data_IF_101958704079
#
_entry.id   IF_101958704079
#
_cell.length_a   1.000
_cell.length_b   1.000
_cell.length_c   1.000
_cell.angle_alpha   90.00
_cell.angle_beta   90.00
_cell.angle_gamma   90.00
#
_symmetry.space_group_name_H-M   'P 1'
#
loop_
_entity.id
_entity.type
_entity.pdbx_description
1 polymer ?
#
# COMPACT_ATOMS: atom_id res chain seq x y z
N UNK A 1 28.54 -13.02 -15.83
CA UNK A 1 27.01 -13.29 -15.59
C UNK A 1 26.37 -12.25 -14.63
N UNK A 2 26.70 -11.00 -15.11
CA UNK A 2 25.65 -9.27 -13.94
C UNK A 2 24.46 -10.58 -13.31
N UNK A 3 24.79 -10.36 -12.06
CA UNK A 3 23.42 -10.07 -11.41
C UNK A 3 22.46 -8.91 -11.67
N UNK A 4 21.38 -9.59 -12.22
CA UNK A 4 20.62 -8.10 -12.60
C UNK A 4 19.94 -7.42 -11.89
N UNK A 5 19.68 -5.88 -11.51
CA UNK A 5 19.52 -5.19 -10.43
C UNK A 5 18.06 -6.15 -10.31
N UNK A 6 17.29 -6.15 -9.30
CA UNK A 6 16.54 -6.55 -9.36
C UNK A 6 15.11 -5.61 -9.26
N UNK A 7 14.06 -6.04 -10.02
CA UNK A 7 12.74 -5.20 -10.69
C UNK A 7 12.61 -4.52 -9.52
N UNK A 8 11.91 -2.92 -9.92
CA UNK A 8 11.79 -2.19 -8.84
C UNK A 8 10.54 -2.50 -7.73
N UNK A 9 9.77 -3.51 -9.09
CA UNK A 9 8.21 -3.65 -8.43
C UNK A 9 8.89 -4.94 -7.50
N UNK A 10 9.93 -5.48 -7.76
CA UNK A 10 10.29 -6.76 -6.76
C UNK A 10 10.48 -6.24 -5.56
N UNK A 11 11.20 -5.31 -5.36
CA UNK A 11 12.13 -4.29 -4.11
C UNK A 11 11.12 -4.25 -3.62
N UNK A 12 9.81 -3.15 -4.26
CA UNK A 12 8.48 -2.94 -3.80
C UNK A 12 8.05 -3.69 -2.75
N UNK A 13 7.20 -4.76 -3.46
CA UNK A 13 6.76 -5.88 -2.80
C UNK A 13 7.52 -6.26 -2.07
N UNK A 14 8.93 -6.32 -1.92
CA UNK A 14 9.19 -7.15 -0.99
C UNK A 14 9.19 -6.32 0.66
N UNK A 15 9.65 -4.94 0.26
CA UNK A 15 9.43 -3.98 1.63
C UNK A 15 8.29 -4.03 2.36
N UNK A 16 6.89 -3.96 0.73
CA UNK A 16 5.65 -4.19 1.51
C UNK A 16 5.04 -5.04 2.37
N UNK A 17 5.81 -6.66 1.73
CA UNK A 17 5.67 -8.23 2.46
C UNK A 17 6.51 -8.33 3.47
N UNK A 18 7.74 -7.06 3.70
CA UNK A 18 8.30 -6.86 5.11
C UNK A 18 7.73 -5.52 6.26
N UNK A 19 7.05 -5.05 6.09
CA UNK A 19 6.19 -4.02 6.53
C UNK A 19 6.13 -4.08 8.25
N UNK A 20 5.75 -5.44 8.62
CA UNK A 20 5.29 -5.73 9.93
C UNK A 20 6.92 -6.08 10.65
N UNK A 21 7.82 -6.32 9.82
CA UNK A 21 9.08 -6.55 10.36
C UNK A 21 9.37 -5.54 10.84
N UNK A 22 9.30 -4.27 10.35
CA UNK A 22 10.03 -3.02 9.97
C UNK A 22 8.93 -2.33 11.04
N UNK A 23 7.70 -2.15 11.41
CA UNK A 23 6.97 -1.98 12.33
C UNK A 23 7.25 -2.60 13.75
N UNK A 24 7.63 -4.04 13.87
CA UNK A 24 8.13 -4.85 15.06
C UNK A 24 9.45 -4.23 15.72
N UNK A 25 10.24 -3.83 15.08
CA UNK A 25 11.82 -3.11 14.86
C UNK A 25 11.51 -2.10 15.55
N UNK A 26 10.80 -1.20 15.49
CA UNK A 26 10.67 0.49 15.57
C UNK A 26 10.20 0.33 17.34
N UNK A 27 9.53 -1.09 17.51
CA UNK A 27 9.22 -1.46 19.03
C UNK A 27 10.32 -1.49 20.23
N UNK A 28 11.40 -2.09 19.29
CA UNK A 28 12.72 -2.01 20.12
C UNK A 28 13.54 -1.16 20.45
N UNK A 29 13.32 -0.27 21.40
CA UNK A 29 13.77 0.85 21.59
C UNK A 29 14.61 0.66 23.05
N UNK A 30 15.74 1.85 22.49
CA UNK A 30 17.36 1.62 24.05
C UNK A 30 16.53 1.77 25.19
N UNK A 31 16.59 0.98 26.13
CA UNK A 31 16.72 1.64 27.41
C UNK A 31 14.92 1.78 27.44
N UNK A 32 14.39 2.01 28.21
CA UNK A 32 13.27 2.80 28.89
C UNK A 32 12.49 3.91 28.03
N UNK A 33 12.70 3.80 26.89
CA UNK A 33 12.50 4.66 25.49
C UNK A 33 10.87 3.99 25.15
N UNK A 34 9.77 5.06 25.02
CA UNK A 34 8.55 4.06 24.10
C UNK A 34 8.59 4.08 23.34
N UNK A 35 7.62 2.60 22.69
CA UNK A 35 8.15 2.49 21.68
C UNK A 35 7.30 3.62 20.00
N UNK A 36 8.10 3.33 19.09
CA UNK A 36 7.06 3.64 18.25
C UNK A 36 6.03 2.99 18.07
N UNK A 37 4.83 3.30 17.68
CA UNK A 37 3.93 2.25 17.29
C UNK A 37 2.66 2.67 16.33
N UNK A 38 2.22 2.03 15.31
CA UNK A 38 1.31 2.02 14.31
C UNK A 38 -0.20 2.05 14.76
N UNK A 39 -0.83 2.89 14.81
CA UNK A 39 -2.24 2.92 15.38
C UNK A 39 -2.98 2.55 14.32
N UNK A 40 -3.18 3.52 13.21
CA UNK A 40 -4.05 3.57 12.32
C UNK A 40 -3.56 3.95 10.68
N UNK A 41 -4.13 4.23 10.02
CA UNK A 41 -3.68 4.16 8.44
C UNK A 41 -2.75 5.68 8.32
N UNK A 42 -2.78 6.65 9.02
CA UNK A 42 -1.75 7.72 8.97
C UNK A 42 -0.26 7.35 9.45
N UNK A 43 -0.14 6.69 10.59
CA UNK A 43 1.01 5.72 10.99
C UNK A 43 1.61 4.77 9.99
N UNK A 44 0.83 4.29 9.10
CA UNK A 44 1.63 3.50 8.39
C UNK A 44 1.81 4.40 7.19
N UNK A 45 0.96 5.42 6.74
CA UNK A 45 1.57 6.53 5.48
C UNK A 45 2.75 7.35 6.15
N UNK A 46 3.21 7.29 7.15
CA UNK A 46 4.14 8.24 7.69
C UNK A 46 5.34 7.53 7.34
N UNK A 47 5.58 6.34 8.25
CA UNK A 47 6.91 5.28 7.49
C UNK A 47 7.10 4.65 6.63
N UNK A 48 5.88 4.64 5.82
CA UNK A 48 5.67 3.99 4.66
C UNK A 48 6.25 5.31 3.60
N UNK A 49 6.08 6.36 3.65
CA UNK A 49 6.30 7.28 2.91
C UNK A 49 7.64 7.87 3.01
N UNK A 50 8.38 7.67 4.44
CA UNK A 50 10.05 7.82 4.79
C UNK A 50 10.80 6.90 4.11
N UNK A 51 10.02 5.36 4.33
CA UNK A 51 10.70 4.48 2.89
C UNK A 51 10.65 4.59 1.80
N UNK A 52 9.50 4.72 1.04
CA UNK A 52 9.54 4.95 -0.36
C UNK A 52 10.76 6.49 -0.66
N UNK A 53 10.40 7.84 -0.12
CA UNK A 53 11.42 8.58 -0.18
C UNK A 53 12.80 7.95 -0.10
N UNK A 54 13.46 6.73 0.35
CA UNK A 54 14.85 6.97 0.63
C UNK A 54 15.22 5.67 -0.34
N UNK A 55 14.07 5.36 -1.57
CA UNK A 55 14.49 4.57 -2.47
C UNK A 55 14.18 5.19 -3.88
N UNK A 56 13.42 5.91 -3.76
CA UNK A 56 12.17 6.74 -5.24
C UNK A 56 12.46 8.25 -5.45
N UNK A 57 12.91 8.34 -6.42
CA UNK A 57 12.99 9.99 -7.27
C UNK A 57 12.15 10.64 -6.62
N UNK A 58 10.66 10.09 -7.15
CA UNK A 58 9.55 11.38 -7.09
C UNK A 58 8.31 10.41 -6.53
N UNK A 59 8.97 10.77 -5.23
CA UNK A 59 7.07 10.04 -4.36
C UNK A 59 6.47 11.21 -4.45
N UNK A 60 5.35 11.74 -4.84
CA UNK A 60 4.13 12.52 -4.37
C UNK A 60 3.18 12.17 -3.71
N UNK A 61 3.16 12.31 -2.34
CA UNK A 61 1.99 12.11 -1.49
C UNK A 61 0.88 13.62 -2.06
N UNK A 62 -0.38 13.08 -1.78
CA UNK A 62 -1.52 14.41 -1.67
C UNK A 62 -1.14 14.94 -3.30
N UNK A 63 -1.42 14.22 -4.37
CA UNK A 63 -2.34 14.97 -5.64
C UNK A 63 -3.73 14.59 -5.79
N UNK A 64 -4.06 16.03 -5.70
CA UNK A 64 -5.42 16.00 -6.22
C UNK A 64 -5.55 15.55 -7.44
N UNK A 65 -6.68 13.65 -7.38
CA UNK A 65 -6.40 13.49 -8.70
C UNK A 65 -7.84 14.07 -9.23
N UNK A 66 -7.99 13.92 -10.58
CA UNK A 66 -9.13 14.67 -11.76
C UNK A 66 -10.47 14.54 -11.17
N UNK A 67 -10.95 15.16 -10.85
CA UNK A 67 -12.77 14.59 -9.83
C UNK A 67 -13.23 13.31 -10.75
N UNK A 68 -12.92 12.02 -10.05
CA UNK A 68 -13.84 11.04 -10.82
C UNK A 68 -15.15 11.08 -10.27
N UNK A 69 -16.46 10.91 -11.20
CA UNK A 69 -17.72 10.70 -10.15
C UNK A 69 -18.22 12.56 -9.44
N UNK A 70 -17.64 13.47 -9.42
CA UNK A 70 -17.50 14.46 -8.61
C UNK A 70 -17.14 14.24 -6.66
N UNK A 71 -16.41 13.33 -6.90
CA UNK A 71 -15.41 13.00 -5.46
C UNK A 71 -13.98 13.19 -5.71
N UNK A 72 -13.19 13.84 -5.24
CA UNK A 72 -11.85 14.49 -5.13
C UNK A 72 -11.54 13.61 -4.58
N UNK A 73 -10.77 12.56 -4.35
CA UNK A 73 -9.84 11.68 -3.82
C UNK A 73 -8.27 11.79 -3.79
N UNK A 74 -7.61 11.52 -2.76
CA UNK A 74 -6.67 12.12 -2.24
C UNK A 74 -5.72 10.65 -2.56
N UNK A 75 -4.82 11.06 -2.68
CA UNK A 75 -4.23 9.59 -3.29
C UNK A 75 -2.83 9.24 -1.78
N UNK A 76 -2.88 8.07 -1.24
CA UNK A 76 -1.62 8.29 -0.58
C UNK A 76 -0.77 8.45 -0.87
N UNK A 77 0.05 7.43 -2.25
CA UNK A 77 1.05 7.53 -2.81
C UNK A 77 1.59 8.00 -4.17
N UNK A 78 2.05 8.43 -4.82
CA UNK A 78 2.40 8.00 -6.65
C UNK A 78 3.72 8.51 -6.95
N UNK A 79 4.21 6.86 -7.44
CA UNK A 79 5.61 6.65 -8.03
C UNK A 79 5.68 7.39 -9.23
N UNK A 80 5.80 8.53 -9.32
CA UNK A 80 5.66 9.06 -10.80
C UNK A 80 6.26 8.58 -11.93
N UNK A 81 7.78 8.51 -11.77
CA UNK A 81 8.77 7.51 -12.91
C UNK A 81 7.90 5.95 -13.17
N UNK A 82 7.67 5.46 -12.39
CA UNK A 82 7.51 3.93 -12.24
C UNK A 82 6.46 3.96 -12.76
N UNK A 83 5.09 4.53 -12.46
CA UNK A 83 3.56 4.98 -12.99
C UNK A 83 2.81 3.69 -11.50
N UNK A 84 3.61 4.09 -10.26
CA UNK A 84 2.99 3.33 -9.15
C UNK A 84 2.32 3.89 -8.23
N UNK A 85 0.52 3.38 -8.07
CA UNK A 85 0.20 4.32 -7.11
C UNK A 85 0.04 3.20 -6.13
N UNK A 86 0.66 3.80 -4.80
CA UNK A 86 0.28 2.88 -3.41
C UNK A 86 -1.11 3.14 -2.78
N UNK A 87 -2.36 2.46 -2.18
CA UNK A 87 -3.59 3.00 -1.77
C UNK A 87 -2.67 2.03 -0.78
N UNK A 88 -3.06 2.88 0.84
CA UNK A 88 -2.67 1.74 2.07
C UNK A 88 -4.31 1.80 3.17
N UNK A 89 -4.39 0.47 3.67
CA UNK A 89 -5.80 0.42 4.49
C UNK A 89 -5.36 -0.17 6.13
N UNK A 90 -5.76 -0.04 7.24
CA UNK A 90 -5.21 -0.38 8.31
C UNK A 90 -7.06 -1.13 8.61
N UNK A 91 -6.75 -2.45 8.80
CA UNK A 91 -7.69 -3.47 8.87
C UNK A 91 -7.74 -3.46 10.68
N UNK A 92 -9.18 -3.12 11.60
CA UNK A 92 -9.98 -2.78 12.38
C UNK A 92 -10.78 -3.95 12.82
N UNK A 93 -11.33 -3.97 13.79
CA UNK A 93 -12.64 -4.43 13.96
C UNK A 93 -13.68 -4.22 13.43
N UNK A 94 -14.04 -2.82 12.78
CA UNK A 94 -14.93 -2.24 12.31
C UNK A 94 -14.64 -2.06 10.66
N UNK A 95 -13.44 -2.43 10.18
CA UNK A 95 -12.82 -2.25 8.70
C UNK A 95 -12.12 -3.11 8.73
N UNK A 96 -13.12 -4.71 8.03
CA UNK A 96 -12.31 -6.19 7.54
C UNK A 96 -12.67 -6.13 6.39
N UNK A 97 -12.49 -7.78 6.32
CA UNK A 97 -13.32 -8.54 4.82
C UNK A 97 -14.34 -7.73 3.67
N UNK A 98 -15.18 -7.42 4.17
CA UNK A 98 -16.54 -6.88 3.50
C UNK A 98 -16.13 -5.48 3.41
N UNK A 99 -16.13 -4.52 4.29
CA UNK A 99 -15.28 -3.11 4.38
C UNK A 99 -14.35 -2.42 3.65
N UNK A 100 -13.31 -3.75 3.94
CA UNK A 100 -12.01 -3.52 3.06
C UNK A 100 -12.02 -3.74 1.21
N UNK A 101 -13.01 -4.84 1.44
CA UNK A 101 -13.09 -4.99 -0.45
C UNK A 101 -14.12 -4.13 -1.33
N UNK A 102 -15.14 -3.75 -0.19
CA UNK A 102 -15.62 -2.45 -0.94
C UNK A 102 -14.66 -1.24 -0.94
N UNK A 103 -13.90 -0.92 -0.26
CA UNK A 103 -13.22 0.32 -0.46
C UNK A 103 -12.25 0.08 -1.85
N UNK A 104 -11.68 -0.78 -1.29
CA UNK A 104 -10.38 -1.55 -2.52
C UNK A 104 -11.06 -1.34 -4.10
N UNK A 105 -12.34 -1.74 -4.34
CA UNK A 105 -13.13 -1.62 -5.59
C UNK A 105 -13.19 -0.65 -5.75
N UNK A 106 -13.58 0.59 -5.13
CA UNK A 106 -13.78 2.14 -5.52
C UNK A 106 -12.38 2.82 -5.56
N UNK A 107 -11.31 2.13 -5.10
CA UNK A 107 -10.07 2.85 -5.19
C UNK A 107 -9.54 2.39 -6.46
N UNK A 108 -9.63 0.86 -7.03
CA UNK A 108 -9.35 0.20 -8.02
C UNK A 108 -9.96 0.66 -9.30
N UNK A 109 -11.37 0.80 -9.41
CA UNK A 109 -12.45 2.00 -10.67
C UNK A 109 -11.66 3.10 -10.66
N UNK A 110 -11.12 3.82 -9.57
CA UNK A 110 -10.67 5.24 -9.42
C UNK A 110 -9.72 5.67 -10.36
N UNK A 111 -8.29 4.70 -10.00
CA UNK A 111 -6.94 4.40 -10.47
C UNK A 111 -7.04 4.12 -11.31
N UNK A 112 -7.23 2.99 -12.20
CA UNK A 112 -7.49 2.29 -13.64
C UNK A 112 -7.83 3.51 -14.80
N UNK A 113 -8.40 5.05 -14.43
CA UNK A 113 -8.84 5.99 -15.29
C UNK A 113 -7.42 6.89 -15.25
N UNK A 114 -6.60 7.12 -14.19
CA UNK A 114 -5.49 7.76 -13.79
C UNK A 114 -4.37 7.87 -14.64
N UNK A 115 -4.26 8.45 -15.75
CA UNK A 115 -3.03 9.01 -16.92
C UNK A 115 -1.74 8.16 -16.33
N UNK A 116 -1.24 8.68 -15.33
CA UNK A 116 -0.13 7.84 -14.65
C UNK A 116 -0.21 6.88 -14.01
N UNK A 117 -1.16 5.84 -13.32
CA UNK A 117 -1.63 4.43 -12.75
C UNK A 117 -1.38 3.69 -13.35
N UNK A 118 -0.54 2.98 -13.72
CA UNK A 118 -0.28 1.58 -14.65
C UNK A 118 -0.27 0.59 -13.79
N UNK A 119 0.25 0.46 -12.63
CA UNK A 119 0.69 -0.27 -11.46
C UNK A 119 0.00 0.18 -10.23
N UNK A 120 -1.55 -0.26 -9.59
CA UNK A 120 -2.11 0.07 -8.13
C UNK A 120 -1.59 -1.40 -7.29
N UNK A 121 -0.96 -0.71 -6.21
CA UNK A 121 -0.80 -1.29 -5.03
C UNK A 121 -1.77 -1.11 -3.71
N UNK A 122 -2.53 -1.99 -3.58
CA UNK A 122 -3.73 -1.78 -2.26
C UNK A 122 -2.99 -2.94 -1.30
N UNK A 123 -2.15 -1.65 -0.58
CA UNK A 123 -1.74 -2.28 0.72
C UNK A 123 -2.00 -2.33 2.09
N UNK A 124 -3.05 -3.14 2.72
CA UNK A 124 -3.38 -3.67 3.94
C UNK A 124 -2.83 -4.17 5.02
N UNK A 125 -2.67 -3.29 5.76
CA UNK A 125 -1.66 -3.54 7.24
C UNK A 125 -2.96 -4.03 8.36
N UNK A 126 -3.00 -5.24 8.52
CA UNK A 126 -3.85 -6.06 9.48
C UNK A 126 -3.07 -6.74 10.60
N UNK A 127 -2.22 -6.15 11.64
CA UNK A 127 -1.54 -6.33 12.25
C UNK A 127 -1.74 -7.72 13.69
N UNK A 128 -3.73 -7.48 13.74
CA UNK A 128 -4.36 -7.60 14.80
C UNK A 128 -5.15 -9.08 13.93
N UNK A 129 -4.84 -9.92 12.57
CA UNK A 129 -5.80 -10.80 12.04
C UNK A 129 -7.21 -10.55 11.94
N UNK A 130 -7.97 -9.12 11.43
CA UNK A 130 -9.23 -9.18 11.64
C UNK A 130 -9.99 -9.35 10.08
N UNK A 131 -9.02 -9.59 8.91
CA UNK A 131 -9.04 -10.04 7.62
C UNK A 131 -8.76 -11.92 7.61
N UNK A 132 -9.88 -12.59 7.74
CA UNK A 132 -10.17 -13.95 8.18
C UNK A 132 -9.59 -15.23 6.52
N UNK A 133 -9.71 -14.43 5.61
CA UNK A 133 -8.81 -15.18 4.55
C UNK A 133 -8.13 -14.04 3.13
N UNK A 134 -7.17 -13.41 3.95
CA UNK A 134 -6.25 -12.64 3.45
C UNK A 134 -5.78 -12.85 2.14
N UNK A 135 -5.90 -14.34 1.64
CA UNK A 135 -5.32 -15.00 0.29
C UNK A 135 -6.06 -14.93 -0.68
N UNK A 136 -7.01 -15.45 -0.01
CA UNK A 136 -8.81 -15.00 -0.83
C UNK A 136 -9.27 -13.45 -1.50
N UNK A 137 -8.62 -12.54 -0.18
CA UNK A 137 -9.04 -11.05 -0.19
C UNK A 137 -7.93 -10.28 -1.99
N UNK A 138 -6.92 -10.96 -1.33
CA UNK A 138 -5.52 -10.65 -2.44
C UNK A 138 -6.22 -11.36 -3.78
N UNK A 139 -6.78 -12.63 -4.14
CA UNK A 139 -6.67 -13.37 -5.13
C UNK A 139 -7.98 -12.90 -5.77
N UNK A 140 -8.93 -12.60 -5.46
CA UNK A 140 -10.43 -12.00 -5.40
C UNK A 140 -10.17 -10.83 -6.42
N UNK A 141 -9.48 -9.81 -5.95
CA UNK A 141 -9.10 -8.41 -6.06
C UNK A 141 -7.64 -7.94 -6.77
N UNK A 142 -6.50 -8.98 -6.90
CA UNK A 142 -5.33 -8.77 -8.00
C UNK A 142 -5.87 -9.13 -9.11
N UNK A 143 -5.48 -8.15 -10.12
CA UNK A 143 -5.50 -8.74 -11.45
C UNK A 143 -4.11 -7.86 -12.38
N UNK A 144 -4.29 -8.64 -13.74
CA UNK A 144 -3.27 -7.90 -14.63
C UNK A 144 -4.18 -7.54 -15.76
N UNK A 145 -3.95 -6.56 -16.66
CA UNK A 145 -4.52 -6.34 -17.93
C UNK A 145 -3.41 -5.67 -18.95
N UNK A 146 -3.42 -5.42 -19.90
CA UNK A 146 -2.66 -5.41 -20.87
C UNK A 146 -2.28 -4.02 -20.64
N UNK A 147 -2.71 -2.97 -19.27
CA UNK A 147 -2.94 -1.47 -19.67
C UNK A 147 -2.37 -1.48 -17.57
N UNK A 148 -2.91 -2.24 -17.34
CA UNK A 148 -2.93 -1.32 -15.61
C UNK A 148 -3.20 -3.26 -15.09
N UNK A 149 -2.77 -3.16 -14.00
CA UNK A 149 -2.13 -4.35 -12.82
C UNK A 149 -2.58 -3.84 -11.65
N UNK A 150 -3.55 -4.22 -11.13
CA UNK A 150 -3.64 -4.34 -9.74
C UNK A 150 -2.88 -5.58 -9.15
N UNK A 151 -2.41 -5.24 -8.15
CA UNK A 151 -1.69 -5.35 -6.86
C UNK A 151 -2.68 -5.90 -5.21
N UNK A 152 -3.20 -6.53 -4.94
CA UNK A 152 -3.41 -6.56 -3.23
C UNK A 152 -2.76 -7.27 -2.07
N UNK A 153 -2.06 -6.58 -1.32
CA UNK A 153 -1.19 -7.33 -0.31
C UNK A 153 -1.68 -7.21 1.07
N UNK A 154 -2.04 -7.64 1.60
CA UNK A 154 -2.49 -7.79 2.66
C UNK A 154 -0.89 -8.38 3.94
N UNK A 155 -0.71 -7.28 4.94
CA UNK A 155 0.14 -8.35 5.90
C UNK A 155 0.32 -7.64 6.97
N UNK A 156 0.46 -8.62 8.23
CA UNK A 156 1.16 -9.89 7.77
C UNK A 156 0.43 -10.88 7.67
N UNK A 157 0.82 -11.95 6.38
CA UNK A 157 0.28 -13.24 6.09
C UNK A 157 1.14 -13.73 5.40
#
# INVERSE_FOLDING_TARGET
>A
MSAGKPDFLDALRQILRRFDIVVRQLKKRHADRPAIEIHDEYDIQYLLHAILRGLFFDVRAEEVSPSYAGASSRLDFLLKDEKVVIETKFATASLRDKQIGEQLIIDIERYQAHPDCKILICFVYDPENFIRNPAGLEGDLSRKTDRFEVIVLVVPH
#
